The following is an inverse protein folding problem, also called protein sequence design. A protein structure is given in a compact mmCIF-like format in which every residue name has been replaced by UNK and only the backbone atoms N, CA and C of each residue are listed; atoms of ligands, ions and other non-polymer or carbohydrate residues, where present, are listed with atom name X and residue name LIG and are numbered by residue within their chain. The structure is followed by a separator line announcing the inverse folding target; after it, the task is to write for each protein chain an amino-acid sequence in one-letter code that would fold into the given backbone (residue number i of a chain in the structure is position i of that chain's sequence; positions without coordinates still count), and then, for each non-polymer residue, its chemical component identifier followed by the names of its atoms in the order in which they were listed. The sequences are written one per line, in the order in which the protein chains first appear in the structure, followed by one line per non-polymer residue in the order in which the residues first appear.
data_IF_365784046840
#
_entry.id   IF_365784046840
#
_cell.length_a   1.000
_cell.length_b   1.000
_cell.length_c   1.000
_cell.angle_alpha   90.00
_cell.angle_beta   90.00
_cell.angle_gamma   90.00
#
_symmetry.space_group_name_H-M   'P 1'
#
loop_
_entity.id
_entity.type
_entity.pdbx_description
1 polymer ?
#
# COMPACT_ATOMS: atom_id res chain seq x y z
N UNK A 1 -9.73 -17.81 27.66
CA UNK A 1 -9.83 -17.81 25.90
C UNK A 1 -10.90 -16.23 25.10
N UNK A 2 -10.10 -15.93 24.50
CA UNK A 2 -10.89 -14.61 23.63
C UNK A 2 -12.11 -15.19 22.97
N UNK A 3 -12.55 -14.98 22.32
CA UNK A 3 -13.44 -15.12 21.37
C UNK A 3 -13.36 -13.80 20.25
N UNK A 4 -13.37 -14.61 18.69
CA UNK A 4 -12.69 -13.85 17.83
C UNK A 4 -13.69 -13.67 16.84
N UNK A 5 -14.42 -12.54 15.98
CA UNK A 5 -14.86 -12.16 15.20
C UNK A 5 -14.06 -11.90 13.61
N UNK A 6 -14.13 -12.65 12.69
CA UNK A 6 -13.67 -12.34 11.42
C UNK A 6 -14.67 -11.56 10.51
N UNK A 7 -13.84 -10.79 10.37
CA UNK A 7 -14.56 -9.69 9.66
C UNK A 7 -13.71 -9.47 8.02
N UNK A 8 -14.52 -9.63 7.07
CA UNK A 8 -14.17 -9.51 5.19
C UNK A 8 -14.48 -8.62 4.68
N UNK A 9 -14.27 -8.26 3.84
CA UNK A 9 -15.04 -7.86 2.58
C UNK A 9 -14.49 -8.13 1.57
N UNK A 10 -15.22 -8.17 0.48
CA UNK A 10 -14.84 -9.01 -0.72
C UNK A 10 -16.20 -8.74 -1.81
N UNK A 11 -14.89 -8.72 -3.10
CA UNK A 11 -15.92 -8.31 -3.99
C UNK A 11 -14.69 -8.90 -5.61
N UNK A 12 -15.73 -9.88 -5.95
CA UNK A 12 -15.33 -11.27 -6.96
C UNK A 12 -13.76 -12.19 -6.66
N UNK A 13 -13.84 -12.72 -5.18
CA UNK A 13 -12.41 -13.54 -5.10
C UNK A 13 -13.56 -15.07 -4.94
N UNK A 14 -14.08 -15.36 -6.11
CA UNK A 14 -14.27 -16.98 -6.28
C UNK A 14 -13.41 -17.61 -6.01
N UNK A 15 -11.73 -17.51 -6.70
CA UNK A 15 -10.83 -17.89 -6.39
C UNK A 15 -9.91 -18.67 -5.36
N UNK A 16 -9.97 -17.05 -4.54
CA UNK A 16 -9.27 -17.60 -3.10
C UNK A 16 -9.98 -17.45 -1.94
N UNK A 17 -11.22 -16.69 -2.11
CA UNK A 17 -11.98 -17.03 -1.06
C UNK A 17 -12.25 -18.26 0.27
N UNK A 18 -12.22 -19.26 -0.59
CA UNK A 18 -12.42 -20.70 0.07
C UNK A 18 -11.49 -21.21 1.08
N UNK A 19 -9.65 -20.41 0.10
CA UNK A 19 -8.71 -20.97 0.65
C UNK A 19 -8.47 -20.09 1.88
N UNK A 20 -8.75 -18.73 1.98
CA UNK A 20 -8.63 -18.22 3.11
C UNK A 20 -9.15 -18.95 4.33
N UNK A 21 -10.58 -18.65 4.34
CA UNK A 21 -11.42 -19.14 5.01
C UNK A 21 -10.97 -20.56 5.55
N UNK A 22 -10.79 -21.78 4.64
CA UNK A 22 -10.25 -23.03 4.80
C UNK A 22 -8.86 -22.85 6.15
N UNK A 23 -7.99 -21.93 5.80
CA UNK A 23 -6.50 -21.61 6.56
C UNK A 23 -7.00 -20.99 8.16
N UNK A 24 -8.30 -20.60 8.16
CA UNK A 24 -8.22 -19.83 9.52
C UNK A 24 -9.74 -21.27 10.47
N UNK A 25 -9.79 -21.80 9.48
CA UNK A 25 -10.93 -22.70 9.87
C UNK A 25 -10.69 -23.21 11.53
N UNK A 26 -11.64 -23.03 12.62
CA UNK A 26 -11.53 -23.31 13.95
C UNK A 26 -10.47 -22.09 14.85
N UNK A 27 -10.16 -21.27 14.30
CA UNK A 27 -9.38 -19.89 14.94
C UNK A 27 -10.61 -19.04 14.97
N UNK A 28 -11.62 -18.74 14.43
CA UNK A 28 -12.65 -18.21 14.78
C UNK A 28 -13.85 -18.64 14.87
N UNK A 29 -14.51 -17.48 16.21
CA UNK A 29 -15.94 -17.91 16.66
C UNK A 29 -17.13 -17.50 15.64
N UNK A 30 -16.57 -16.31 15.07
CA UNK A 30 -18.19 -15.74 14.27
C UNK A 30 -17.48 -15.42 13.21
N UNK A 31 -18.54 -15.16 11.64
CA UNK A 31 -17.16 -14.98 10.31
C UNK A 31 -18.51 -14.00 9.93
N UNK A 32 -18.38 -12.90 9.46
CA UNK A 32 -18.91 -11.99 8.93
C UNK A 32 -18.35 -11.44 7.60
N UNK A 33 -18.76 -11.49 6.40
CA UNK A 33 -18.31 -11.49 5.30
C UNK A 33 -19.24 -10.23 4.63
N UNK A 34 -18.64 -9.29 4.27
CA UNK A 34 -19.51 -8.00 3.31
C UNK A 34 -18.87 -7.96 2.07
N UNK A 35 -19.73 -8.28 0.87
CA UNK A 35 -20.03 -8.12 -0.24
C UNK A 35 -20.07 -6.59 -0.87
N UNK A 36 -18.96 -6.58 -1.72
CA UNK A 36 -18.99 -5.09 -2.26
C UNK A 36 -19.38 -4.86 -3.68
N UNK A 37 -20.34 -5.98 -3.98
CA UNK A 37 -21.24 -5.98 -5.70
C UNK A 37 -19.92 -7.17 -6.29
N UNK A 38 -19.90 -8.47 -5.98
CA UNK A 38 -19.81 -9.09 -6.72
C UNK A 38 -20.47 -9.87 -7.86
N UNK A 39 -20.00 -10.31 -9.23
CA UNK A 39 -20.60 -10.46 -10.01
C UNK A 39 -20.63 -12.24 -10.53
N UNK A 40 -19.16 -12.82 -9.49
CA UNK A 40 -19.14 -14.13 -9.13
C UNK A 40 -19.61 -14.84 -8.48
N UNK A 41 -19.11 -16.03 -8.19
CA UNK A 41 -19.65 -17.08 -6.96
C UNK A 41 -19.29 -16.92 -5.37
N UNK A 42 -18.59 -15.95 -5.27
CA UNK A 42 -18.21 -15.10 -4.18
C UNK A 42 -19.45 -15.45 -3.19
N UNK A 43 -20.30 -15.00 -3.48
CA UNK A 43 -21.38 -14.75 -2.48
C UNK A 43 -21.78 -16.29 -1.96
N UNK A 44 -21.66 -17.16 -3.19
CA UNK A 44 -22.33 -18.77 -3.07
C UNK A 44 -21.55 -19.30 -2.38
N UNK A 45 -19.94 -18.58 -2.13
CA UNK A 45 -18.90 -19.63 -1.96
C UNK A 45 -19.02 -19.10 -0.29
N UNK A 46 -18.84 -17.82 0.22
CA UNK A 46 -18.79 -17.35 0.73
C UNK A 46 -20.02 -17.74 2.64
N UNK A 47 -21.32 -18.18 1.55
CA UNK A 47 -22.30 -18.57 2.50
C UNK A 47 -22.30 -20.57 2.53
N UNK A 48 -21.22 -20.84 2.12
CA UNK A 48 -20.59 -22.07 2.79
C UNK A 48 -20.09 -22.31 4.57
N UNK A 49 -19.79 -21.11 4.60
CA UNK A 49 -18.87 -21.07 5.86
C UNK A 49 -20.03 -19.80 6.79
N UNK A 50 -20.37 -19.08 6.08
CA UNK A 50 -21.29 -18.24 7.32
C UNK A 50 -22.56 -17.96 6.66
N UNK A 51 -23.52 -17.92 7.16
CA UNK A 51 -25.03 -16.86 7.40
C UNK A 51 -25.30 -15.88 7.36
N UNK A 52 -23.79 -15.09 7.99
CA UNK A 52 -23.74 -13.29 8.40
C UNK A 52 -22.83 -12.93 7.09
N UNK A 53 -23.71 -13.59 5.88
CA UNK A 53 -22.85 -12.81 4.37
C UNK A 53 -23.89 -11.21 4.52
N UNK A 54 -23.07 -10.29 4.17
CA UNK A 54 -23.85 -8.68 3.66
C UNK A 54 -23.82 -8.01 2.43
N UNK A 55 -24.39 -7.48 1.98
CA UNK A 55 -24.32 -6.38 0.66
C UNK A 55 -23.98 -5.22 1.28
N UNK A 56 -23.45 -4.64 0.68
CA UNK A 56 -22.94 -3.25 0.72
C UNK A 56 -22.69 -2.30 -0.64
N UNK A 57 -23.37 -1.67 -0.71
CA UNK A 57 -22.76 -0.63 -2.11
C UNK A 57 -22.04 -0.02 -2.03
N UNK A 58 -20.98 0.02 -3.39
CA UNK A 58 -19.82 0.11 -2.92
C UNK A 58 -19.86 1.62 -3.40
N UNK A 59 -19.12 2.65 -2.94
CA UNK A 59 -18.96 3.87 -2.32
C UNK A 59 -17.61 4.65 -2.45
N UNK A 60 -16.87 3.73 -3.41
CA UNK A 60 -15.14 4.02 -3.63
C UNK A 60 -14.98 4.19 -1.86
N UNK A 61 -15.27 3.76 -0.93
CA UNK A 61 -14.41 3.94 0.23
C UNK A 61 -14.66 2.35 0.78
N UNK A 62 -13.41 2.09 0.98
CA UNK A 62 -12.83 0.84 1.56
C UNK A 62 -13.24 1.15 3.19
N UNK A 63 -12.73 1.99 3.81
CA UNK A 63 -13.15 2.37 4.98
C UNK A 63 -14.48 2.36 5.61
N UNK A 64 -15.44 2.49 4.97
CA UNK A 64 -16.59 3.00 5.13
C UNK A 64 -17.16 0.90 4.94
N UNK A 65 -16.99 0.50 4.20
CA UNK A 65 -17.28 -1.28 3.79
C UNK A 65 -16.37 -2.16 5.11
N UNK A 66 -15.27 -1.77 5.61
CA UNK A 66 -14.97 -1.79 7.18
C UNK A 66 -15.52 -1.40 7.76
N UNK A 67 -16.04 -0.22 8.53
CA UNK A 67 -16.43 -0.09 9.66
C UNK A 67 -17.79 -0.84 9.63
N UNK A 68 -18.53 -1.18 8.05
CA UNK A 68 -19.83 -1.37 8.17
C UNK A 68 -19.66 -3.06 8.35
N UNK A 69 -18.26 -3.81 8.02
CA UNK A 69 -18.44 -5.42 8.90
C UNK A 69 -18.01 -5.32 10.20
N UNK A 70 -17.44 -4.01 10.69
CA UNK A 70 -17.02 -4.02 11.98
C UNK A 70 -17.97 -3.87 12.94
N UNK A 71 -18.99 -2.92 12.62
CA UNK A 71 -20.15 -2.58 12.94
C UNK A 71 -21.16 -4.30 12.96
N UNK A 72 -21.23 -5.09 12.70
CA UNK A 72 -21.66 -6.66 12.91
C UNK A 72 -20.80 -7.37 13.63
N UNK A 73 -19.60 -6.99 14.13
CA UNK A 73 -18.66 -8.37 15.20
C UNK A 73 -19.72 -7.84 16.56
N UNK A 74 -19.42 -9.27 16.78
CA UNK A 74 -19.80 -9.02 18.85
C UNK A 74 -19.09 -10.08 19.05
N UNK A 75 -18.06 -10.34 18.99
CA UNK A 75 -17.00 -11.02 20.16
C UNK A 75 -16.13 -10.28 20.18
N UNK A 76 -15.38 -10.65 21.40
CA UNK A 76 -14.13 -9.62 22.29
C UNK A 76 -12.93 -9.21 21.05
N UNK A 77 -12.88 -9.20 20.01
CA UNK A 77 -11.70 -8.93 19.11
C UNK A 77 -12.18 -9.25 17.98
N UNK A 78 -11.92 -8.56 17.20
CA UNK A 78 -12.15 -8.52 15.41
C UNK A 78 -10.99 -8.82 14.80
N UNK A 79 -10.75 -10.31 14.14
CA UNK A 79 -9.48 -10.21 13.05
C UNK A 79 -10.35 -9.94 11.38
N UNK A 80 -9.54 -9.20 11.25
CA UNK A 80 -9.69 -8.17 9.51
C UNK A 80 -8.98 -8.59 8.69
N UNK A 81 -9.45 -9.45 7.80
CA UNK A 81 -8.41 -10.09 6.67
C UNK A 81 -9.16 -10.05 5.39
N UNK A 82 -8.23 -10.14 4.25
CA UNK A 82 -8.37 -9.67 2.90
C UNK A 82 -8.50 -11.05 2.22
N UNK A 83 -9.41 -11.18 1.36
CA UNK A 83 -9.65 -12.98 0.84
C UNK A 83 -8.90 -13.71 0.14
N UNK A 84 -7.33 -12.62 -0.09
CA UNK A 84 -6.13 -13.66 -0.78
C UNK A 84 -5.06 -13.90 0.51
N UNK A 85 -5.39 -13.67 1.61
CA UNK A 85 -4.67 -14.27 2.50
C UNK A 85 -4.52 -15.47 3.49
N UNK A 86 -3.58 -16.06 3.49
CA UNK A 86 -3.32 -17.19 3.94
C UNK A 86 -2.63 -17.48 5.35
N UNK A 87 -3.05 -18.26 6.43
CA UNK A 87 -2.34 -19.01 7.32
C UNK A 87 -1.82 -20.66 6.82
N UNK A 88 -0.28 -20.76 6.95
CA UNK A 88 -0.07 -21.98 7.31
C UNK A 88 -0.16 -22.85 8.54
N UNK A 89 0.04 -24.17 8.55
CA UNK A 89 -0.05 -24.91 9.95
C UNK A 89 0.32 -23.84 10.97
N UNK A 90 1.99 -23.85 10.84
CA UNK A 90 2.64 -23.07 11.82
C UNK A 90 2.08 -22.06 12.38
N UNK A 91 2.02 -21.17 11.39
CA UNK A 91 0.83 -19.75 12.09
C UNK A 91 -0.28 -19.93 12.55
N UNK A 92 -0.73 -20.93 12.17
CA UNK A 92 -2.26 -21.11 12.55
C UNK A 92 -2.05 -21.69 13.93
N UNK A 93 -1.31 -22.55 14.36
CA UNK A 93 -0.81 -22.61 15.65
C UNK A 93 -0.17 -21.74 16.77
N UNK A 94 0.98 -20.77 16.45
CA UNK A 94 0.68 -19.42 16.80
C UNK A 94 0.03 -18.45 17.63
N UNK A 95 -0.94 -18.67 16.57
CA UNK A 95 -2.51 -17.96 16.22
C UNK A 95 -3.01 -18.28 17.40
N UNK A 96 -3.35 -19.92 17.58
CA UNK A 96 -4.56 -20.73 18.57
C UNK A 96 -3.71 -21.03 19.83
N UNK A 97 -2.54 -19.93 19.91
CA UNK A 97 -1.46 -20.12 21.33
C UNK A 97 -2.01 -18.71 21.84
N UNK A 98 -2.03 -17.56 20.91
CA UNK A 98 -2.04 -16.17 20.78
C UNK A 98 -3.70 -16.21 21.45
N UNK A 99 -5.01 -17.05 20.92
CA UNK A 99 -6.02 -16.27 21.05
C UNK A 99 -6.49 -16.94 22.58
N UNK A 100 -5.71 -18.37 23.26
CA UNK A 100 -5.61 -18.89 24.56
C UNK A 100 -4.93 -18.05 25.71
N UNK A 101 -4.14 -16.72 25.12
CA UNK A 101 -3.41 -16.55 26.29
C UNK A 101 -3.44 -14.85 26.21
N UNK A 102 -4.28 -14.36 25.09
CA UNK A 102 -4.08 -13.10 24.95
C UNK A 102 -4.82 -12.28 26.47
N UNK A 103 -4.07 -10.92 26.37
CA UNK A 103 -4.14 -10.63 27.47
C UNK A 103 -4.88 -9.31 27.23
N UNK A 104 -6.56 -9.46 27.84
CA UNK A 104 -7.54 -8.15 27.31
C UNK A 104 -7.06 -7.15 27.68
N UNK A 105 -6.21 -6.12 27.99
CA UNK A 105 -5.41 -5.11 27.84
C UNK A 105 -5.00 -4.51 25.75
N UNK A 106 -4.28 -6.06 25.86
CA UNK A 106 -3.94 -5.25 24.38
C UNK A 106 -4.89 -5.12 23.38
N UNK A 107 -4.65 -3.87 23.02
CA UNK A 107 -6.12 -3.41 21.68
C UNK A 107 -6.05 -3.54 20.39
N UNK A 108 -4.57 -3.90 20.13
CA UNK A 108 -4.35 -3.98 18.86
C UNK A 108 -3.33 -5.34 18.68
N UNK A 109 -2.94 -6.30 18.01
CA UNK A 109 -2.27 -7.35 17.80
C UNK A 109 -1.77 -6.95 16.04
N UNK A 110 -0.47 -6.82 15.96
CA UNK A 110 0.08 -6.68 14.39
C UNK A 110 0.57 -8.27 14.29
N UNK A 111 0.28 -8.35 12.89
CA UNK A 111 1.17 -9.79 12.52
C UNK A 111 2.06 -9.16 11.24
N UNK A 112 3.06 -10.43 10.70
CA UNK A 112 4.16 -10.16 10.18
C UNK A 112 3.47 -10.41 8.85
N UNK A 113 3.21 -8.90 7.87
CA UNK A 113 2.61 -9.54 6.58
C UNK A 113 4.18 -9.78 5.31
N UNK A 114 4.08 -10.95 4.94
CA UNK A 114 5.19 -11.81 4.07
C UNK A 114 4.67 -11.65 2.83
N UNK A 115 5.78 -11.98 2.10
CA UNK A 115 6.31 -12.40 0.79
C UNK A 115 5.79 -11.15 -0.12
N UNK A 116 5.82 -9.62 0.11
CA UNK A 116 5.81 -8.42 -0.18
C UNK A 116 6.30 -8.48 -1.75
N UNK A 117 7.58 -8.84 -1.55
CA UNK A 117 8.80 -8.36 -2.97
C UNK A 117 8.07 -9.51 -3.87
N UNK A 118 8.29 -10.82 -3.19
CA UNK A 118 7.60 -11.84 -4.93
C UNK A 118 6.32 -11.45 -5.24
N UNK A 119 5.26 -10.68 -4.95
CA UNK A 119 3.87 -10.72 -5.47
C UNK A 119 4.08 -9.27 -5.85
N UNK A 120 5.16 -8.45 -5.95
CA UNK A 120 5.06 -7.11 -7.21
C UNK A 120 4.43 -5.86 -6.07
N UNK A 121 3.93 -6.27 -4.98
CA UNK A 121 3.09 -5.77 -4.13
C UNK A 121 4.18 -4.40 -3.37
N UNK A 122 5.34 -4.04 -3.56
CA UNK A 122 5.93 -3.00 -3.69
C UNK A 122 6.17 -2.84 -2.26
N UNK A 123 7.18 -2.89 -1.39
CA UNK A 123 7.45 -2.63 -0.51
C UNK A 123 9.06 -2.57 -0.35
N UNK A 124 10.00 -1.79 -0.16
CA UNK A 124 11.42 -2.10 -0.03
C UNK A 124 11.90 -3.02 0.80
N UNK A 125 10.76 -3.91 1.88
CA UNK A 125 10.62 -4.83 2.55
C UNK A 125 9.85 -6.01 2.13
N UNK A 126 10.53 -7.39 2.29
CA UNK A 126 9.85 -8.51 1.95
C UNK A 126 8.72 -8.91 2.69
N UNK A 127 8.84 -8.64 4.80
CA UNK A 127 8.26 -8.05 5.89
C UNK A 127 7.66 -7.12 6.22
N UNK A 128 6.13 -6.81 6.88
CA UNK A 128 5.88 -5.79 7.27
C UNK A 128 5.03 -6.07 8.13
N UNK A 129 5.03 -5.25 9.71
CA UNK A 129 4.06 -5.65 10.62
C UNK A 129 2.82 -4.49 10.34
N UNK A 130 1.84 -5.35 9.88
CA UNK A 130 0.28 -4.99 9.95
C UNK A 130 -0.65 -4.94 11.01
N UNK A 131 -1.34 -4.18 11.59
CA UNK A 131 -2.68 -3.90 12.38
C UNK A 131 -3.73 -5.23 12.01
N UNK A 132 -4.23 -6.60 12.46
CA UNK A 132 -5.01 -7.63 12.07
C UNK A 132 -6.32 -7.57 12.92
N UNK A 133 -6.09 -7.82 14.23
CA UNK A 133 -6.45 -8.20 15.43
C UNK A 133 -6.61 -7.00 16.16
N UNK A 134 -7.93 -6.38 16.25
CA UNK A 134 -8.78 -5.41 16.85
C UNK A 134 -9.45 -5.65 18.38
N UNK A 135 -9.32 -4.62 19.56
CA UNK A 135 -10.53 -5.02 20.36
C UNK A 135 -11.42 -4.34 19.89
N UNK A 136 -12.78 -5.30 19.92
CA UNK A 136 -14.21 -4.92 19.28
C UNK A 136 -14.47 -3.18 20.57
N UNK A 137 -14.38 -3.74 21.48
CA UNK A 137 -15.03 -2.52 22.81
C UNK A 137 -13.17 -2.17 23.69
N UNK A 138 -12.64 -0.93 23.18
CA UNK A 138 -12.04 -0.64 23.78
C UNK A 138 -12.12 -0.20 24.97
N UNK A 139 -11.29 -0.17 26.04
CA UNK A 139 -11.29 0.14 27.61
C UNK A 139 -10.55 1.28 27.77
N UNK A 140 -11.38 2.28 27.68
CA UNK A 140 -11.38 4.05 28.10
C UNK A 140 -10.65 4.21 29.74
N UNK A 141 -10.01 4.59 30.14
CA UNK A 141 -8.97 4.70 31.13
C UNK A 141 -8.78 6.39 31.24
N UNK A 142 -8.97 7.20 32.09
CA UNK A 142 -9.22 8.22 32.42
C UNK A 142 -7.81 8.78 33.17
N UNK A 143 -6.64 9.65 32.95
CA UNK A 143 -5.21 9.68 33.28
C UNK A 143 -5.01 11.40 33.87
N UNK A 144 -4.19 11.44 34.99
CA UNK A 144 -3.81 12.99 35.58
C UNK A 144 -5.03 12.93 36.48
N UNK A 145 -4.59 13.64 37.61
CA UNK A 145 -5.75 14.01 38.72
C UNK A 145 -6.38 14.89 38.81
N UNK A 146 -5.40 15.87 37.40
CA UNK A 146 -6.62 17.27 37.23
C UNK A 146 -5.90 17.66 35.91
N UNK A 147 -6.57 18.03 35.65
CA UNK A 147 -7.23 18.22 33.89
C UNK A 147 -6.95 16.97 33.33
N UNK A 148 -7.91 16.17 33.84
CA UNK A 148 -7.77 14.80 33.50
C UNK A 148 -7.89 14.74 31.79
N UNK A 149 -7.17 13.75 31.25
CA UNK A 149 -7.21 13.08 30.07
C UNK A 149 -7.64 11.76 29.47
N UNK A 150 -8.14 11.45 28.64
CA UNK A 150 -8.63 10.02 28.26
C UNK A 150 -7.25 9.42 27.54
N UNK A 151 -6.96 8.47 28.13
CA UNK A 151 -6.51 7.75 27.17
C UNK A 151 -6.34 7.03 25.83
N UNK A 152 -5.97 7.71 24.92
CA UNK A 152 -6.15 7.54 23.04
C UNK A 152 -4.91 6.33 22.80
N UNK A 153 -3.98 6.54 23.27
CA UNK A 153 -2.24 5.46 22.60
C UNK A 153 -3.42 4.06 22.70
N UNK A 154 -3.25 3.31 21.57
CA UNK A 154 -3.61 1.67 21.96
C UNK A 154 -2.55 1.07 22.56
N UNK A 155 -2.63 -0.04 23.09
CA UNK A 155 -2.04 -0.84 23.52
C UNK A 155 -1.41 -1.83 22.84
N UNK A 156 -0.68 -1.80 21.42
CA UNK A 156 0.01 -3.16 20.89
C UNK A 156 0.95 -3.81 21.23
N UNK A 157 0.59 -5.35 20.45
CA UNK A 157 1.25 -6.25 20.61
C UNK A 157 1.51 -6.44 19.28
N UNK A 158 2.94 -7.11 19.08
CA UNK A 158 3.70 -7.57 17.59
C UNK A 158 3.70 -8.79 17.49
N UNK A 159 3.46 -9.56 16.80
CA UNK A 159 3.54 -11.25 17.04
C UNK A 159 3.98 -11.45 16.28
N UNK A 160 4.76 -12.55 15.85
CA UNK A 160 5.65 -13.82 15.07
C UNK A 160 4.75 -14.16 14.09
N UNK A 161 3.53 -14.11 14.16
CA UNK A 161 2.78 -14.69 13.21
C UNK A 161 2.83 -14.31 11.75
N UNK A 162 2.77 -14.96 10.83
CA UNK A 162 3.08 -14.64 9.30
C UNK A 162 1.65 -14.68 8.90
N UNK A 163 1.55 -14.39 8.20
CA UNK A 163 0.42 -13.92 7.20
C UNK A 163 0.99 -13.96 5.66
N UNK A 164 0.57 -15.02 4.86
CA UNK A 164 1.02 -14.97 3.49
C UNK A 164 -0.31 -14.45 2.41
N UNK A 165 0.84 -13.27 1.43
CA UNK A 165 -0.19 -12.77 0.88
C UNK A 165 -0.30 -13.48 -0.49
N UNK A 166 -1.05 -14.25 -1.08
CA UNK A 166 -1.35 -15.34 -2.55
C UNK A 166 -2.70 -14.94 -3.05
N UNK A 167 -2.42 -13.58 -3.88
CA UNK A 167 -3.26 -13.23 -4.90
C UNK A 167 -3.31 -13.67 -6.25
N UNK A 168 -4.50 -14.18 -6.46
CA UNK A 168 -4.08 -14.88 -8.07
C UNK A 168 -4.19 -13.79 -9.22
N UNK A 169 -4.30 -12.49 -8.98
CA UNK A 169 -4.30 -11.80 -10.30
C UNK A 169 -3.30 -10.27 -9.61
N UNK A 170 -3.20 -9.06 -10.56
CA UNK A 170 -2.81 -8.16 -10.44
C UNK A 170 -3.96 -6.89 -10.02
N UNK A 171 -3.74 -6.60 -8.82
CA UNK A 171 -5.01 -5.78 -8.83
C UNK A 171 -4.50 -4.11 -8.46
N UNK A 172 -3.50 -3.70 -9.05
CA UNK A 172 -1.93 -3.11 -8.79
C UNK A 172 -3.48 -1.72 -10.16
N UNK A 173 -3.22 -0.42 -9.60
CA UNK A 173 -3.73 0.37 -10.82
C UNK A 173 -5.10 0.68 -10.63
N UNK A 174 -6.36 -0.55 -10.08
CA UNK A 174 -7.44 -0.58 -9.68
C UNK A 174 -8.32 0.92 -8.98
N UNK A 175 -7.31 1.05 -7.97
CA UNK A 175 -7.65 2.57 -7.15
C UNK A 175 -7.24 4.07 -7.35
N UNK A 176 -6.54 3.94 -8.66
CA UNK A 176 -6.00 5.70 -8.62
C UNK A 176 -7.38 6.41 -8.95
N UNK A 177 -8.75 5.96 -9.80
CA UNK A 177 -9.83 6.92 -9.90
C UNK A 177 -10.22 7.53 -8.67
N UNK A 178 -9.95 6.31 -7.22
CA UNK A 178 -10.10 7.03 -5.87
C UNK A 178 -9.77 8.25 -5.44
N UNK A 179 -8.39 8.47 -5.60
CA UNK A 179 -7.41 9.27 -5.34
C UNK A 179 -7.58 10.46 -6.22
N UNK A 180 -8.23 10.38 -7.56
CA UNK A 180 -8.31 11.34 -8.80
C UNK A 180 -9.65 11.89 -8.15
N UNK A 181 -10.59 11.21 -7.82
CA UNK A 181 -12.11 11.82 -7.25
C UNK A 181 -11.68 12.44 -6.42
N UNK A 182 -11.16 12.02 -5.00
CA UNK A 182 -10.79 12.72 -3.99
C UNK A 182 -10.30 14.44 -4.42
N UNK A 183 -8.84 14.21 -5.39
CA UNK A 183 -8.84 15.89 -5.80
C UNK A 183 -9.70 16.30 -6.32
N UNK A 184 -10.44 15.84 -7.44
CA UNK A 184 -11.41 16.37 -7.75
C UNK A 184 -12.69 17.48 -7.34
N UNK A 185 -12.57 16.68 -6.01
CA UNK A 185 -13.73 16.99 -4.91
C UNK A 185 -12.90 18.11 -3.92
N UNK A 186 -11.77 18.83 -4.41
CA UNK A 186 -11.33 19.53 -3.45
C UNK A 186 -10.91 18.72 -1.85
N UNK A 187 -10.65 17.21 -1.79
CA UNK A 187 -10.06 17.19 -0.87
C UNK A 187 -8.22 16.86 -0.64
N UNK A 188 -7.67 17.59 0.52
CA UNK A 188 -6.25 17.39 0.57
C UNK A 188 -6.13 15.80 0.83
N UNK A 189 -5.11 15.24 0.10
CA UNK A 189 -5.02 13.70 0.44
C UNK A 189 -3.83 14.09 1.88
N UNK A 190 -4.28 13.00 3.08
CA UNK A 190 -3.64 13.01 4.01
C UNK A 190 -2.11 12.57 3.42
N UNK A 191 -1.13 12.77 4.37
CA UNK A 191 -0.13 12.50 4.34
C UNK A 191 0.50 10.83 3.89
N UNK A 192 -0.53 10.27 4.84
CA UNK A 192 -0.73 8.80 4.06
C UNK A 192 -1.11 8.48 2.82
N UNK A 193 -2.02 9.06 2.76
CA UNK A 193 -3.13 8.84 1.60
C UNK A 193 -2.03 8.75 0.37
N UNK A 194 -0.94 10.55 0.31
CA UNK A 194 -0.11 10.52 -0.80
C UNK A 194 0.95 9.86 -1.00
N UNK A 195 1.44 9.65 -0.17
CA UNK A 195 2.26 8.62 -0.32
C UNK A 195 2.49 7.27 -0.99
N UNK A 196 1.10 6.70 -1.03
CA UNK A 196 0.35 5.22 -0.87
C UNK A 196 0.79 5.59 -2.78
N UNK A 197 -0.33 6.84 -2.68
CA UNK A 197 -0.66 6.90 -4.11
C UNK A 197 0.49 7.25 -5.04
N UNK A 198 1.59 8.07 -4.47
CA UNK A 198 2.94 8.22 -5.30
C UNK A 198 3.32 7.15 -5.34
N UNK A 199 3.87 5.82 -4.78
CA UNK A 199 4.34 4.55 -4.36
C UNK A 199 3.34 3.85 -5.91
N UNK A 200 1.67 3.70 -5.49
CA UNK A 200 1.32 2.82 -6.54
C UNK A 200 1.47 3.50 -7.76
N UNK A 201 2.06 4.31 -8.01
CA UNK A 201 1.81 4.79 -9.53
C UNK A 201 3.62 4.47 -10.09
N UNK A 202 4.33 4.21 -8.75
CA UNK A 202 5.84 3.78 -9.40
C UNK A 202 6.04 2.29 -9.45
N UNK A 203 4.91 1.47 -8.82
CA UNK A 203 4.98 0.15 -9.01
C UNK A 203 4.35 -0.56 -9.73
N UNK A 204 2.88 0.74 -10.67
CA UNK A 204 1.94 -0.70 -11.64
C UNK A 204 1.30 0.73 -12.74
N UNK A 205 1.32 2.07 -12.06
CA UNK A 205 1.02 2.95 -13.19
C UNK A 205 1.84 3.00 -14.34
N UNK A 206 0.85 3.31 -15.41
CA UNK A 206 0.78 3.22 -16.94
C UNK A 206 1.15 4.71 -16.91
N UNK A 207 1.65 4.89 -17.91
CA UNK A 207 2.19 6.55 -18.65
C UNK A 207 1.20 7.31 -18.18
N UNK A 208 -0.20 6.55 -18.54
CA UNK A 208 -1.24 8.02 -18.88
C UNK A 208 -1.57 8.10 -16.81
N UNK A 209 -1.32 7.20 -15.98
CA UNK A 209 -1.66 7.19 -14.54
C UNK A 209 -0.58 8.52 -14.17
N UNK A 210 0.76 8.61 -14.61
CA UNK A 210 1.03 9.47 -14.15
C UNK A 210 0.95 11.04 -14.79
N UNK A 211 0.24 10.63 -15.95
CA UNK A 211 -0.20 12.33 -16.66
C UNK A 211 -1.57 12.52 -15.52
N UNK A 212 -2.79 11.83 -15.63
CA UNK A 212 -3.60 11.95 -14.88
C UNK A 212 -3.45 12.23 -13.45
N UNK A 213 -2.45 11.77 -13.01
CA UNK A 213 -2.26 12.44 -11.65
C UNK A 213 -1.37 13.98 -11.39
N UNK A 214 -0.37 13.88 -12.37
CA UNK A 214 0.15 15.45 -11.91
C UNK A 214 -0.14 16.34 -11.58
N UNK A 215 -1.51 16.85 -12.21
CA UNK A 215 -2.14 18.21 -11.58
C UNK A 215 -2.24 18.28 -9.90
N UNK A 216 -2.36 17.03 -9.60
CA UNK A 216 -2.53 16.78 -7.90
C UNK A 216 -0.80 16.90 -7.58
N UNK A 217 -0.09 16.11 -8.14
CA UNK A 217 1.65 16.19 -7.74
C UNK A 217 2.32 17.60 -7.81
N UNK A 218 2.01 17.95 -8.70
CA UNK A 218 2.54 19.75 -9.32
C UNK A 218 1.77 20.27 -8.22
N UNK A 219 0.71 20.77 -7.82
CA UNK A 219 -0.10 21.55 -6.72
C UNK A 219 0.89 20.94 -5.06
N UNK A 220 1.42 19.65 -5.11
CA UNK A 220 1.62 19.25 -3.88
C UNK A 220 3.38 19.54 -3.61
N UNK A 221 4.00 19.39 -5.09
CA UNK A 221 5.64 20.15 -5.11
C UNK A 221 6.07 21.26 -4.91
N UNK A 222 4.47 22.17 -4.77
CA UNK A 222 4.76 23.73 -4.56
C UNK A 222 3.97 23.81 -2.94
N UNK A 223 3.04 23.31 -2.70
CA UNK A 223 2.68 23.20 -1.33
C UNK A 223 3.53 23.16 0.24
N UNK A 224 3.15 24.78 0.53
CA UNK A 224 4.45 24.92 1.71
C UNK A 224 4.01 24.30 3.23
N UNK A 225 2.43 23.82 3.04
CA UNK A 225 1.79 23.14 4.09
C UNK A 225 2.61 21.42 4.20
N UNK A 226 3.13 20.96 2.74
CA UNK A 226 3.10 19.73 3.02
C UNK A 226 4.85 19.25 3.75
N UNK A 227 5.00 18.52 3.75
CA UNK A 227 6.69 17.99 4.59
C UNK A 227 7.63 17.69 3.11
N UNK A 228 8.60 17.69 3.82
CA UNK A 228 10.06 17.69 2.71
C UNK A 228 9.63 16.30 1.64
N UNK A 229 9.02 15.81 2.45
CA UNK A 229 9.26 13.79 2.04
C UNK A 229 7.70 13.65 1.12
N UNK A 230 6.91 14.73 1.51
CA UNK A 230 6.13 14.29 0.51
C UNK A 230 6.02 15.55 -1.06
N UNK A 231 6.98 16.67 -0.72
CA UNK A 231 7.09 17.25 -1.85
C UNK A 231 8.27 16.73 -2.66
N UNK A 232 9.08 16.15 -2.30
CA UNK A 232 10.08 15.53 -2.82
C UNK A 232 9.38 13.88 -3.91
N UNK A 233 8.41 13.23 -3.20
CA UNK A 233 7.59 12.25 -3.48
C UNK A 233 6.86 13.19 -4.73
N UNK A 234 6.07 14.06 -4.84
CA UNK A 234 5.47 14.77 -5.56
C UNK A 234 5.92 15.19 -6.78
N UNK A 235 7.82 15.50 -6.29
CA UNK A 235 7.95 15.85 -7.74
C UNK A 235 8.53 14.55 -8.51
N UNK A 236 9.32 13.83 -8.16
CA UNK A 236 9.39 12.59 -8.48
C UNK A 236 8.39 11.97 -9.49
N UNK A 237 6.79 12.06 -9.00
CA UNK A 237 5.87 12.21 -10.00
C UNK A 237 5.93 13.30 -11.19
N UNK A 238 6.02 13.99 -10.87
CA UNK A 238 5.89 15.04 -11.47
C UNK A 238 7.20 15.51 -12.63
N UNK A 239 8.49 14.88 -12.26
CA UNK A 239 9.71 14.50 -13.38
C UNK A 239 9.07 13.46 -14.11
N UNK A 240 8.25 12.35 -13.93
CA UNK A 240 7.93 10.99 -14.77
C UNK A 240 6.80 12.02 -16.07
N UNK A 241 5.92 12.83 -15.07
CA UNK A 241 5.02 13.20 -16.10
C UNK A 241 4.99 14.17 -17.39
N UNK A 242 6.87 14.73 -16.88
CA UNK A 242 7.47 16.36 -17.33
C UNK A 242 8.12 15.34 -18.45
N UNK A 243 8.41 14.20 -18.42
CA UNK A 243 9.50 13.80 -19.30
C UNK A 243 8.30 12.94 -20.16
N UNK A 244 7.26 12.21 -20.05
CA UNK A 244 6.49 11.74 -20.74
C UNK A 244 6.15 12.73 -21.98
N UNK A 245 5.37 14.41 -21.25
CA UNK A 245 5.45 14.87 -22.41
C UNK A 245 6.61 15.95 -23.25
N UNK A 246 7.42 15.41 -22.76
CA UNK A 246 9.09 16.08 -23.05
C UNK A 246 9.37 17.91 -22.58
N UNK A 247 8.38 17.99 -21.50
CA UNK A 247 8.57 19.01 -21.02
C UNK A 247 10.23 19.46 -20.30
N UNK A 248 10.99 19.59 -20.75
CA UNK A 248 12.38 19.85 -20.16
C UNK A 248 12.71 20.53 -19.10
N UNK A 249 11.54 21.89 -18.91
CA UNK A 249 11.82 23.13 -18.38
C UNK A 249 11.18 22.15 -16.94
N UNK A 250 10.34 21.59 -17.01
CA UNK A 250 9.32 20.90 -15.79
C UNK A 250 10.13 20.27 -14.89
N UNK A 251 10.88 19.39 -15.82
CA UNK A 251 11.69 18.17 -15.75
C UNK A 251 12.43 18.89 -14.33
N UNK A 252 13.81 19.61 -15.15
CA UNK A 252 14.68 19.92 -14.80
C UNK A 252 14.08 20.90 -13.21
N UNK A 253 13.72 21.55 -13.37
CA UNK A 253 12.98 22.27 -12.55
C UNK A 253 12.28 22.04 -11.13
N UNK A 254 12.04 20.71 -10.99
CA UNK A 254 11.47 19.59 -10.48
C UNK A 254 12.80 18.70 -9.52
N UNK A 255 13.54 18.62 -10.30
CA UNK A 255 14.93 17.72 -9.88
C UNK A 255 15.43 18.28 -9.54
N UNK A 256 16.35 20.19 -10.11
CA UNK A 256 17.37 21.05 -9.40
C UNK A 256 16.98 20.79 -7.72
N UNK A 257 16.72 20.98 -7.08
CA UNK A 257 16.12 21.27 -5.93
C UNK A 257 16.68 19.97 -5.24
N UNK A 258 16.04 19.09 -5.18
CA UNK A 258 16.24 17.57 -4.95
C UNK A 258 17.66 16.81 -4.79
N UNK A 259 18.27 17.18 -6.10
CA UNK A 259 19.75 16.83 -6.72
C UNK A 259 20.55 17.92 -6.20
N UNK A 260 20.32 18.67 -5.69
CA UNK A 260 21.53 19.47 -4.89
C UNK A 260 21.56 19.35 -3.22
N UNK A 261 20.66 18.48 -2.89
CA UNK A 261 20.63 18.00 -1.32
C UNK A 261 21.01 15.98 -1.81
N UNK A 262 20.36 15.21 -1.32
CA UNK A 262 20.47 14.31 -1.44
C UNK A 262 20.37 13.19 -2.98
N UNK A 263 19.40 13.59 -3.40
CA UNK A 263 19.12 13.36 -4.90
C UNK A 263 18.01 11.99 -4.66
N UNK A 264 16.91 12.20 -5.40
CA UNK A 264 16.28 10.99 -5.58
C UNK A 264 16.48 9.89 -7.07
N UNK A 265 16.45 8.33 -6.71
CA UNK A 265 17.04 7.70 -7.60
C UNK A 265 15.65 7.77 -9.04
N UNK A 266 15.11 8.30 -8.39
CA UNK A 266 13.31 7.77 -9.51
C UNK A 266 13.92 9.27 -10.12
N UNK A 267 14.51 10.40 -9.36
CA UNK A 267 14.90 11.67 -10.32
C UNK A 267 16.23 11.90 -11.79
N UNK A 268 16.59 10.85 -11.14
CA UNK A 268 18.12 10.48 -12.16
C UNK A 268 17.87 9.91 -13.19
N UNK A 269 16.71 8.48 -12.86
CA UNK A 269 16.09 7.78 -13.57
C UNK A 269 15.45 8.40 -15.13
N UNK A 270 14.66 9.28 -14.26
CA UNK A 270 14.11 10.22 -15.24
C UNK A 270 14.54 11.31 -16.39
N UNK A 271 15.52 11.48 -15.56
CA UNK A 271 16.34 12.51 -16.37
C UNK A 271 17.23 11.21 -17.43
N UNK A 272 18.10 10.55 -17.20
CA UNK A 272 18.37 9.41 -17.78
C UNK A 272 17.68 8.65 -19.23
N UNK A 273 16.37 8.54 -19.20
CA UNK A 273 15.47 8.46 -19.60
C UNK A 273 15.42 9.48 -20.67
N UNK A 274 15.17 11.13 -20.49
CA UNK A 274 15.10 11.80 -21.53
C UNK A 274 16.22 12.68 -21.88
N UNK A 275 17.52 12.42 -21.58
CA UNK A 275 18.39 12.40 -22.72
C UNK A 275 18.70 11.11 -23.41
N UNK A 276 18.47 10.10 -23.11
CA UNK A 276 18.79 8.65 -24.01
C UNK A 276 17.55 8.82 -24.84
N UNK A 277 16.07 9.21 -24.82
CA UNK A 277 15.22 9.37 -25.80
C UNK A 277 15.49 10.96 -26.98
N UNK A 278 16.81 11.62 -26.55
CA UNK A 278 17.63 12.97 -27.00
C UNK A 278 18.54 12.37 -28.05
N UNK A 279 18.85 10.83 -27.98
CA UNK A 279 20.16 10.44 -28.78
C UNK A 279 21.11 10.79 -27.84
N UNK A 280 21.12 11.72 -26.59
CA UNK A 280 22.37 11.98 -25.73
C UNK A 280 22.65 10.76 -24.81
N UNK A 281 23.51 10.21 -25.41
CA UNK A 281 23.55 8.29 -24.91
C UNK A 281 24.57 8.64 -23.57
N UNK A 282 25.63 9.61 -24.05
CA UNK A 282 26.85 9.73 -22.85
C UNK A 282 25.93 10.24 -21.53
N UNK A 283 25.51 11.36 -22.00
CA UNK A 283 24.58 12.38 -20.44
C UNK A 283 23.17 11.19 -19.96
N UNK A 284 22.62 10.50 -20.87
CA UNK A 284 21.68 9.30 -20.44
C UNK A 284 22.47 8.43 -19.42
N UNK A 285 23.83 7.89 -19.84
CA UNK A 285 24.81 7.05 -19.10
C UNK A 285 25.13 7.68 -17.77
N UNK A 286 25.30 8.87 -17.25
CA UNK A 286 25.91 9.57 -16.73
C UNK A 286 24.53 9.78 -15.71
N UNK A 287 23.64 9.97 -15.94
CA UNK A 287 22.63 10.23 -15.00
C UNK A 287 21.71 8.20 -14.18
N UNK A 288 21.49 7.23 -15.17
CA UNK A 288 21.94 5.98 -15.08
C UNK A 288 22.52 5.57 -13.87
N UNK A 289 23.97 5.93 -14.24
CA UNK A 289 25.26 5.66 -13.35
C UNK A 289 25.25 6.70 -11.62
N UNK A 290 24.61 7.60 -11.74
CA UNK A 290 23.90 8.40 -10.33
C UNK A 290 22.82 8.07 -9.80
N UNK A 291 21.89 7.23 -10.59
CA UNK A 291 20.55 6.41 -10.22
C UNK A 291 20.96 5.23 -9.39
N UNK A 292 22.14 4.77 -9.62
CA UNK A 292 22.73 3.56 -9.27
C UNK A 292 24.00 3.40 -7.95
N UNK A 293 24.49 4.68 -7.95
CA UNK A 293 25.65 5.04 -7.10
C UNK A 293 25.35 5.94 -6.50
N UNK A 294 24.73 7.32 -6.74
CA UNK A 294 25.20 8.31 -5.63
C UNK A 294 23.63 8.67 -5.54
N UNK A 295 22.69 8.06 -5.62
CA UNK A 295 21.67 8.67 -5.27
C UNK A 295 20.35 7.24 -4.03
N UNK A 296 19.80 7.53 -3.13
CA UNK A 296 18.19 6.46 -2.89
C UNK A 296 17.32 6.51 -3.63
N UNK A 297 16.20 5.68 -3.30
CA UNK A 297 15.33 5.55 -4.31
C UNK A 297 14.44 5.75 -2.67
N UNK A 298 13.54 6.87 -2.97
CA UNK A 298 12.24 7.11 -1.94
C UNK A 298 11.04 6.69 -2.04
N UNK A 299 10.56 5.89 -3.30
CA UNK A 299 9.30 5.57 -3.51
C UNK A 299 9.34 3.85 -4.10
N UNK A 300 10.28 3.39 -5.03
CA UNK A 300 10.31 2.51 -5.82
C UNK A 300 12.11 1.95 -5.92
N UNK A 301 12.22 0.48 -5.38
CA UNK A 301 13.96 0.18 -5.05
C UNK A 301 14.23 -0.48 -6.39
N UNK A 302 13.91 -0.31 -7.54
CA UNK A 302 13.88 -0.76 -8.80
C UNK A 302 14.30 0.54 -10.04
N UNK A 303 13.65 1.59 -9.32
CA UNK A 303 14.75 2.85 -9.85
C UNK A 303 16.14 3.21 -9.36
N UNK A 304 16.48 2.50 -8.56
CA UNK A 304 17.66 2.68 -7.80
C UNK A 304 18.98 1.41 -8.65
N UNK A 305 18.54 0.21 -8.41
CA UNK A 305 19.26 -0.92 -9.39
C UNK A 305 18.58 -1.76 -10.78
N UNK A 306 17.51 -2.14 -10.64
CA UNK A 306 17.11 -2.80 -12.07
C UNK A 306 16.53 -1.99 -13.61
N UNK A 307 15.87 -0.89 -13.20
CA UNK A 307 16.30 0.00 -14.30
C UNK A 307 17.04 0.49 -14.94
N UNK A 308 17.74 1.32 -13.67
CA UNK A 308 19.22 2.09 -14.22
C UNK A 308 20.12 1.03 -14.97
N UNK A 309 20.06 0.17 -14.25
CA UNK A 309 21.34 -0.76 -14.92
C UNK A 309 20.86 -1.17 -16.81
N UNK A 310 19.77 -1.73 -16.81
CA UNK A 310 19.17 -1.69 -17.84
C UNK A 310 19.10 -1.09 -18.69
N UNK A 311 19.14 0.28 -19.00
CA UNK A 311 19.54 1.69 -19.23
C UNK A 311 20.48 2.00 -19.61
N UNK A 312 21.39 1.52 -18.45
CA UNK A 312 22.98 2.09 -18.54
C UNK A 312 23.56 1.47 -19.52
N UNK A 313 23.25 -0.60 -19.70
CA UNK A 313 23.28 -0.97 -20.76
C UNK A 313 23.14 -0.89 -22.09
N UNK A 314 22.33 0.21 -22.32
CA UNK A 314 21.67 0.03 -23.75
C UNK A 314 22.60 1.31 -23.90
N UNK A 315 22.71 2.36 -23.44
CA UNK A 315 23.30 3.63 -23.70
C UNK A 315 24.81 3.17 -24.11
N UNK A 316 25.45 1.89 -23.41
CA UNK A 316 26.92 1.94 -23.67
C UNK A 316 27.42 0.97 -24.95
N UNK A 317 26.10 0.22 -25.08
CA UNK A 317 25.66 -0.21 -27.26
C UNK A 317 25.74 0.94 -27.83
N UNK A 318 24.80 2.09 -27.55
CA UNK A 318 24.24 2.64 -28.54
C UNK A 318 25.54 3.53 -28.64
N UNK A 319 26.25 3.57 -27.44
CA UNK A 319 27.92 4.54 -27.89
C UNK A 319 28.90 3.70 -28.39
N UNK A 320 28.95 2.39 -28.56
CA UNK A 320 29.84 1.65 -29.10
C UNK A 320 29.37 1.09 -31.33
N UNK A 321 28.23 1.84 -31.27
CA UNK A 321 27.82 1.91 -32.45
C UNK A 321 27.72 3.01 -33.79
N UNK A 322 28.25 4.20 -32.71
CA UNK A 322 28.24 5.13 -32.96
C UNK A 322 29.50 5.86 -33.05
#
# INVERSE_FOLDING_TARGET
MVEISLCMIVKNEEKVLARCLDSLHGLMDEIIIVDTGSTDKTKEIAARYTDQVYDFDWIDDFSAARNFAFSKATKDYIYSADADEVLDAENWAKFDVLKRNLITDIEIVQFIYGNQLEQGTAYNYDEELRPKLFKRLRTFTWIEPVHEQMRLDPLVFDSDIVITHKPEGVHSGRDFHIFLDQHKKGVRLSKHLHHMYAMELFISGSDQDFLDAEPLFRASATDPLRSLDEIREAACVVCRAARLRKDAHTLLMMSYKDLLADGASEMCFELGRYFYDMGEFAEAGLWFYNAIHETEPILNVKSHDEWPREWYAKCAKELEQG
#
